data_IF_496681064657
#
_entry.id   IF_496681064657
#
_cell.length_a   1.000
_cell.length_b   1.000
_cell.length_c   1.000
_cell.angle_alpha   90.00
_cell.angle_beta   90.00
_cell.angle_gamma   90.00
#
_symmetry.space_group_name_H-M   'P 1'
#
loop_
_entity.id
_entity.type
_entity.pdbx_description
1 polymer ?
#
# COMPACT_ATOMS: atom_id res chain seq x y z
N UNK A 1 24.14 -5.52 -25.29
CA UNK A 1 23.24 -5.40 -24.11
C UNK A 1 23.70 -4.34 -23.69
N UNK A 2 23.24 -2.82 -24.28
CA UNK A 2 23.59 -1.57 -23.39
C UNK A 2 23.16 -1.32 -22.16
N UNK A 3 24.20 -0.75 -21.11
CA UNK A 3 23.84 -0.76 -19.96
C UNK A 3 22.98 0.77 -20.22
N UNK A 4 21.48 0.50 -19.30
CA UNK A 4 20.74 1.34 -19.92
C UNK A 4 20.78 2.45 -18.46
N UNK A 5 20.31 3.94 -18.60
CA UNK A 5 20.64 4.67 -17.94
C UNK A 5 20.10 4.67 -16.72
N UNK A 6 21.03 4.33 -15.41
CA UNK A 6 20.57 3.80 -13.87
C UNK A 6 20.22 5.05 -12.68
N UNK A 7 20.06 6.38 -13.93
CA UNK A 7 19.94 7.53 -13.25
C UNK A 7 18.73 7.91 -14.58
N UNK A 8 17.66 8.81 -14.78
CA UNK A 8 17.51 9.67 -15.90
C UNK A 8 16.90 10.97 -14.91
N UNK A 9 16.59 12.45 -16.15
CA UNK A 9 16.27 13.80 -15.87
C UNK A 9 17.33 14.33 -16.11
N UNK A 10 17.60 15.61 -16.53
CA UNK A 10 18.52 16.35 -16.59
C UNK A 10 19.35 16.77 -15.38
N UNK A 11 18.87 16.60 -14.49
CA UNK A 11 20.02 16.24 -13.01
C UNK A 11 20.41 15.06 -12.89
N UNK A 12 20.08 14.01 -13.59
CA UNK A 12 20.45 12.47 -13.20
C UNK A 12 19.97 12.45 -11.82
N UNK A 13 19.13 12.99 -11.20
CA UNK A 13 18.23 12.89 -9.80
C UNK A 13 17.49 11.46 -9.46
N UNK A 14 17.13 11.06 -10.21
CA UNK A 14 15.92 9.71 -10.65
C UNK A 14 16.53 8.99 -10.94
N UNK A 15 16.24 7.80 -10.02
CA UNK A 15 16.37 6.29 -10.36
C UNK A 15 15.44 5.77 -11.36
N UNK A 16 16.05 5.14 -12.57
CA UNK A 16 15.13 4.88 -13.65
C UNK A 16 14.21 3.41 -13.46
N UNK A 17 14.93 2.97 -12.77
CA UNK A 17 13.70 1.58 -11.74
C UNK A 17 12.81 1.84 -11.48
N UNK A 18 13.01 2.73 -10.24
CA UNK A 18 11.76 3.30 -9.15
C UNK A 18 10.71 4.40 -10.10
N UNK A 19 11.18 4.85 -11.14
CA UNK A 19 10.70 5.98 -11.50
C UNK A 19 9.51 5.19 -12.66
N UNK A 20 10.09 4.00 -13.46
CA UNK A 20 9.07 3.34 -13.85
C UNK A 20 8.09 2.53 -13.50
N UNK A 21 8.68 1.83 -12.03
CA UNK A 21 7.72 1.42 -10.74
C UNK A 21 6.25 2.28 -10.57
N UNK A 22 7.01 3.48 -10.72
CA UNK A 22 5.83 4.44 -10.07
C UNK A 22 4.86 5.09 -11.53
N UNK A 23 5.69 5.14 -12.59
CA UNK A 23 4.67 4.84 -13.77
C UNK A 23 4.08 3.35 -13.97
N UNK A 24 4.22 2.80 -14.19
CA UNK A 24 3.21 1.65 -13.96
C UNK A 24 2.17 1.00 -12.79
N UNK A 25 2.61 1.91 -11.68
CA UNK A 25 1.66 1.51 -10.74
C UNK A 25 0.62 2.83 -10.80
N UNK A 26 0.42 4.14 -11.66
CA UNK A 26 -0.30 5.14 -12.04
C UNK A 26 -1.10 4.51 -13.14
N UNK A 27 -0.41 3.74 -14.26
CA UNK A 27 -0.87 3.14 -14.99
C UNK A 27 -2.19 2.05 -14.73
N UNK A 28 -1.97 1.34 -13.49
CA UNK A 28 -2.68 0.76 -13.11
C UNK A 28 -4.01 0.79 -12.48
N UNK A 29 -3.41 1.83 -11.22
CA UNK A 29 -4.38 2.64 -10.94
C UNK A 29 -5.74 3.63 -11.39
N UNK A 30 -5.18 4.34 -13.02
CA UNK A 30 -5.92 4.75 -13.91
C UNK A 30 -6.72 3.78 -14.34
N UNK A 31 -6.37 2.59 -14.66
CA UNK A 31 -7.42 1.64 -15.20
C UNK A 31 -6.63 0.87 -16.80
N UNK A 32 -4.83 1.14 -16.56
CA UNK A 32 -4.64 1.36 -18.12
C UNK A 32 -3.84 -0.12 -18.08
N UNK A 33 -4.85 -1.32 -17.89
CA UNK A 33 -4.21 -2.53 -17.43
C UNK A 33 -2.81 -3.07 -18.40
N UNK A 34 -3.27 -2.88 -19.59
CA UNK A 34 -2.53 -3.48 -21.28
C UNK A 34 -1.72 -2.58 -21.07
N UNK A 35 -1.60 -1.73 -20.71
CA UNK A 35 -0.25 -0.73 -21.10
C UNK A 35 0.52 -0.96 -20.04
N UNK A 36 0.18 -1.06 -19.07
CA UNK A 36 0.73 -0.91 -17.51
C UNK A 36 1.95 -2.57 -17.74
N UNK A 37 1.27 -3.73 -18.36
CA UNK A 37 1.44 -4.77 -18.48
C UNK A 37 3.00 -4.67 -19.78
N UNK A 38 2.52 -3.71 -20.72
CA UNK A 38 3.34 -3.82 -22.13
C UNK A 38 4.42 -3.52 -20.90
N UNK A 39 4.56 -2.19 -20.69
CA UNK A 39 5.66 -1.36 -20.12
C UNK A 39 6.49 -2.31 -18.72
N UNK A 40 5.86 -3.20 -18.62
CA UNK A 40 6.42 -4.05 -17.74
C UNK A 40 7.68 -4.99 -18.27
N UNK A 41 7.00 -5.62 -20.01
CA UNK A 41 7.88 -6.23 -20.48
C UNK A 41 8.53 -5.60 -21.62
N UNK A 42 8.78 -4.50 -21.92
CA UNK A 42 9.45 -3.82 -22.70
C UNK A 42 10.72 -3.53 -21.79
N UNK A 43 10.36 -2.73 -20.67
CA UNK A 43 11.24 -2.56 -19.40
C UNK A 43 11.92 -3.26 -18.46
N UNK A 44 11.39 -4.77 -18.92
CA UNK A 44 12.35 -5.83 -17.77
C UNK A 44 11.56 -5.41 -16.57
N UNK A 45 10.78 -4.54 -15.91
CA UNK A 45 10.48 -4.08 -14.54
C UNK A 45 9.17 -3.92 -14.49
N UNK A 46 9.11 -5.04 -13.13
CA UNK A 46 8.07 -5.17 -12.71
C UNK A 46 7.50 -4.25 -11.57
N UNK A 47 6.14 -3.96 -11.66
CA UNK A 47 5.61 -3.03 -10.56
C UNK A 47 5.46 -3.40 -8.95
N UNK A 48 4.95 -4.49 -9.13
CA UNK A 48 5.49 -5.48 -7.94
C UNK A 48 6.94 -6.23 -7.78
N UNK A 49 7.29 -6.69 -6.12
CA UNK A 49 8.28 -7.46 -6.24
C UNK A 49 7.99 -8.12 -6.55
N UNK A 50 9.10 -9.39 -7.16
CA UNK A 50 8.66 -11.09 -7.50
C UNK A 50 8.33 -11.69 -5.92
N UNK A 51 9.23 -11.03 -4.60
CA UNK A 51 8.35 -12.08 -3.58
C UNK A 51 6.83 -11.63 -3.19
N UNK A 52 6.63 -10.47 -3.30
CA UNK A 52 5.49 -9.67 -3.73
C UNK A 52 4.27 -10.71 -4.25
N UNK A 53 4.48 -10.54 -5.18
CA UNK A 53 3.84 -11.40 -6.36
C UNK A 53 3.27 -12.65 -5.81
N UNK A 54 4.66 -13.84 -5.30
CA UNK A 54 4.61 -15.19 -5.51
C UNK A 54 3.97 -14.73 -3.87
N UNK A 55 4.19 -14.18 -3.05
CA UNK A 55 3.33 -13.65 -1.83
C UNK A 55 1.89 -14.08 -1.99
N UNK A 56 1.48 -13.23 -2.87
CA UNK A 56 0.01 -12.97 -3.25
C UNK A 56 -0.71 -14.36 -3.61
N UNK A 57 -0.20 -14.50 -4.98
CA UNK A 57 -0.41 -15.90 -5.30
C UNK A 57 -0.21 -17.08 -4.60
N UNK A 58 0.52 -16.99 -3.11
CA UNK A 58 0.04 -18.38 -2.10
C UNK A 58 -0.94 -17.74 -1.17
N UNK A 59 -0.79 -16.78 -0.60
CA UNK A 59 -2.34 -16.38 0.12
C UNK A 59 -3.33 -16.40 -0.68
N UNK A 60 -3.76 -16.31 -1.74
CA UNK A 60 -4.90 -16.43 -2.54
C UNK A 60 -4.83 -18.28 -2.74
N UNK A 61 -4.11 -19.37 -2.90
CA UNK A 61 -4.21 -20.39 -2.83
C UNK A 61 -4.14 -21.30 -1.25
N UNK A 62 -3.58 -20.24 -0.39
CA UNK A 62 -3.82 -20.53 1.01
C UNK A 62 -2.72 -21.39 1.30
N UNK A 63 -1.63 -21.40 0.79
CA UNK A 63 0.21 -22.21 1.13
C UNK A 63 0.03 -21.23 2.14
N UNK A 64 -0.03 -21.33 3.35
CA UNK A 64 0.57 -20.67 4.54
C UNK A 64 1.87 -20.67 4.56
N UNK A 65 2.49 -21.99 4.55
CA UNK A 65 4.26 -22.50 5.14
C UNK A 65 4.83 -22.10 4.25
N UNK A 66 4.46 -21.73 2.47
CA UNK A 66 4.95 -21.10 1.90
C UNK A 66 5.25 -19.52 2.14
N UNK A 67 3.98 -19.00 2.02
CA UNK A 67 3.95 -17.38 2.76
C UNK A 67 4.76 -16.75 3.99
N UNK A 68 4.53 -18.13 5.22
CA UNK A 68 5.55 -17.71 6.16
C UNK A 68 6.93 -17.91 5.71
N UNK A 69 7.74 -18.78 4.99
CA UNK A 69 8.90 -18.93 4.72
C UNK A 69 9.33 -17.55 3.53
N UNK A 70 8.67 -17.06 2.44
CA UNK A 70 8.63 -16.00 1.78
C UNK A 70 8.70 -14.56 2.73
N UNK A 71 8.21 -14.88 3.67
CA UNK A 71 8.39 -13.52 4.62
C UNK A 71 8.90 -13.60 5.67
N UNK A 72 10.23 -14.84 5.77
CA UNK A 72 11.24 -14.60 6.72
C UNK A 72 12.31 -14.42 5.79
N UNK A 73 11.92 -15.15 4.41
CA UNK A 73 13.62 -14.86 3.23
C UNK A 73 13.62 -13.40 2.87
N UNK A 74 12.54 -12.67 2.89
CA UNK A 74 12.37 -11.31 1.58
C UNK A 74 13.89 -10.40 3.12
N UNK A 75 14.29 -10.18 2.15
CA UNK A 75 15.69 -9.11 2.70
C UNK A 75 15.28 -7.82 2.62
N UNK A 76 15.67 -7.10 3.49
CA UNK A 76 15.72 -5.38 3.61
C UNK A 76 14.24 -5.30 4.58
N UNK A 77 13.03 -6.43 4.83
CA UNK A 77 12.20 -6.01 5.99
C UNK A 77 12.66 -5.89 7.28
N UNK A 78 12.15 -5.25 7.87
CA UNK A 78 12.72 -4.77 9.50
C UNK A 78 12.26 -5.95 10.30
N UNK A 79 12.80 -6.09 11.22
CA UNK A 79 12.21 -7.41 11.78
C UNK A 79 10.55 -7.45 12.61
N UNK A 80 10.30 -5.73 12.99
CA UNK A 80 8.99 -5.40 13.47
C UNK A 80 7.57 -5.67 12.07
N UNK A 81 8.04 -5.27 11.17
CA UNK A 81 7.50 -5.43 9.91
C UNK A 81 7.45 -7.11 9.64
N UNK A 82 8.03 -7.59 9.24
CA UNK A 82 8.34 -8.83 9.58
C UNK A 82 7.90 -9.80 10.63
N UNK A 83 7.80 -9.21 11.68
CA UNK A 83 7.13 -9.85 13.18
C UNK A 83 4.85 -9.73 13.06
N UNK A 84 4.90 -8.42 12.45
CA UNK A 84 3.46 -7.78 11.83
C UNK A 84 2.78 -8.69 10.80
N UNK A 85 3.84 -9.00 9.84
CA UNK A 85 3.09 -9.23 8.99
C UNK A 85 2.56 -11.16 9.16
N UNK A 86 4.03 -11.28 9.70
CA UNK A 86 3.90 -13.05 10.06
C UNK A 86 2.49 -13.16 10.98
N UNK A 87 2.14 -12.10 12.05
CA UNK A 87 1.07 -11.96 12.75
C UNK A 87 0.39 -12.51 12.03
N UNK A 88 -0.15 -11.33 10.84
CA UNK A 88 -1.62 -11.28 10.13
C UNK A 88 -1.79 -12.50 9.08
N UNK A 89 -0.44 -13.43 8.84
CA UNK A 89 -0.54 -14.57 8.05
C UNK A 89 -1.08 -15.72 8.44
N UNK A 90 -0.81 -15.61 10.19
CA UNK A 90 -0.59 -16.83 11.18
C UNK A 90 -2.32 -16.39 11.47
N UNK A 91 -2.84 -15.10 11.80
CA UNK A 91 -4.16 -15.01 12.33
C UNK A 91 -4.90 -15.63 10.74
N UNK A 92 -4.88 -15.31 9.69
CA UNK A 92 -5.46 -15.82 8.60
C UNK A 92 -5.88 -17.13 8.45
N UNK A 93 -4.63 -17.86 8.95
CA UNK A 93 -4.13 -19.19 9.14
C UNK A 93 -5.25 -20.22 9.91
N UNK A 94 -4.53 -19.44 11.35
CA UNK A 94 -5.92 -19.90 12.35
C UNK A 94 -7.20 -19.70 12.10
N UNK A 95 -7.84 -19.17 11.85
CA UNK A 95 -9.21 -18.29 11.33
C UNK A 95 -9.55 -19.98 10.30
N UNK A 96 -8.86 -19.60 9.41
CA UNK A 96 -9.25 -20.92 8.16
C UNK A 96 -9.27 -22.41 8.67
N UNK A 97 -8.57 -22.83 9.91
CA UNK A 97 -8.23 -24.06 10.13
C UNK A 97 -9.17 -24.11 11.62
N UNK A 98 -9.74 -23.18 12.36
CA UNK A 98 -10.61 -23.40 13.05
C UNK A 98 -12.43 -23.49 12.44
N UNK A 99 -12.41 -23.24 11.31
CA UNK A 99 -13.46 -22.87 10.46
C UNK A 99 -13.49 -24.45 10.15
N UNK A 100 -12.37 -24.73 9.47
CA UNK A 100 -12.28 -26.15 8.94
C UNK A 100 -12.54 -27.42 10.61
N UNK A 101 -12.70 -26.63 11.80
CA UNK A 101 -12.77 -27.74 12.65
C UNK A 101 -11.37 -28.51 13.02
N UNK A 102 -10.27 -28.14 12.50
CA UNK A 102 -9.00 -28.50 12.59
C UNK A 102 -8.01 -27.64 14.25
N UNK A 103 -8.89 -28.12 14.57
CA UNK A 103 -7.92 -27.91 15.93
C UNK A 103 -6.13 -28.11 16.63
N UNK A 104 -5.91 -29.29 16.11
CA UNK A 104 -4.61 -29.82 15.88
C UNK A 104 -3.51 -28.63 15.18
N UNK A 105 -4.20 -28.44 13.67
CA UNK A 105 -3.34 -27.72 13.14
C UNK A 105 -3.33 -26.28 13.63
N UNK A 106 -4.79 -25.59 14.11
CA UNK A 106 -4.89 -24.49 14.89
C UNK A 106 -3.73 -24.28 16.05
N UNK A 107 -3.55 -25.34 17.00
CA UNK A 107 -2.93 -25.52 17.84
C UNK A 107 -1.41 -25.29 17.32
N UNK A 108 -1.00 -26.23 16.13
CA UNK A 108 0.31 -26.53 15.87
C UNK A 108 0.86 -24.51 15.04
N UNK A 109 -0.33 -23.75 14.69
CA UNK A 109 0.11 -22.73 14.53
C UNK A 109 0.52 -21.89 15.00
N UNK A 110 -0.58 -22.07 16.67
CA UNK A 110 0.10 -21.21 17.13
C UNK A 110 1.14 -21.49 18.73
N UNK A 111 1.67 -22.67 18.36
CA UNK A 111 2.69 -23.25 18.94
C UNK A 111 3.48 -22.31 18.23
N UNK A 112 4.02 -22.44 16.74
CA UNK A 112 5.14 -21.67 16.11
C UNK A 112 5.18 -20.47 16.29
N UNK A 113 3.89 -19.61 16.44
CA UNK A 113 3.92 -18.68 16.53
C UNK A 113 4.74 -17.75 17.75
N UNK A 114 4.22 -18.39 19.44
CA UNK A 114 4.97 -18.27 20.50
C UNK A 114 6.73 -17.80 20.54
N UNK A 115 7.13 -17.84 19.79
CA UNK A 115 8.52 -18.09 19.53
C UNK A 115 9.12 -16.88 18.56
N UNK A 116 8.27 -16.39 18.24
CA UNK A 116 8.64 -15.62 17.00
C UNK A 116 8.28 -14.12 17.18
N UNK A 117 7.62 -14.37 18.25
CA UNK A 117 7.36 -12.47 19.09
C UNK A 117 8.07 -12.60 20.22
N UNK A 118 8.81 -11.89 20.79
CA UNK A 118 9.27 -11.17 21.92
C UNK A 118 7.81 -10.11 22.49
N UNK A 119 6.92 -9.92 22.06
CA UNK A 119 5.90 -9.57 22.63
C UNK A 119 4.93 -10.33 22.69
N UNK A 120 5.12 -11.68 23.26
CA UNK A 120 4.13 -12.44 23.35
C UNK A 120 3.03 -13.02 24.15
N UNK A 121 2.54 -11.74 25.46
CA UNK A 121 1.25 -11.91 25.86
C UNK A 121 0.17 -11.40 25.56
N UNK A 122 0.31 -9.79 25.43
CA UNK A 122 -0.97 -9.37 24.60
C UNK A 122 -1.40 -10.00 23.97
N UNK A 123 -0.18 -10.59 22.57
CA UNK A 123 -0.76 -10.72 21.26
C UNK A 123 -1.47 -12.23 21.49
N UNK A 124 -1.58 -13.23 22.46
CA UNK A 124 -2.21 -14.31 22.92
C UNK A 124 -3.37 -14.02 22.97
N UNK A 125 -3.36 -12.85 24.29
CA UNK A 125 -4.78 -12.68 24.68
C UNK A 125 -5.39 -12.14 23.63
N UNK A 126 -5.04 -11.01 22.91
CA UNK A 126 -5.91 -10.20 21.44
C UNK A 126 -6.07 -11.76 20.54
N UNK A 127 -5.20 -12.19 20.58
CA UNK A 127 -6.04 -13.73 19.28
C UNK A 127 -6.66 -14.52 20.05
N UNK A 128 -6.81 -14.61 21.29
CA UNK A 128 -7.86 -15.83 22.38
C UNK A 128 -8.96 -14.96 22.03
N UNK A 129 -9.05 -13.41 22.32
CA UNK A 129 -10.23 -12.56 22.33
C UNK A 129 -10.99 -12.51 21.21
N UNK A 130 -10.43 -12.27 20.06
CA UNK A 130 -10.33 -12.61 18.38
C UNK A 130 -10.98 -14.18 17.89
N UNK A 131 -10.85 -14.97 18.72
CA UNK A 131 -10.89 -16.28 18.45
C UNK A 131 -12.64 -16.60 18.99
N UNK A 132 -12.56 -16.02 20.69
CA UNK A 132 -13.80 -15.91 21.33
C UNK A 132 -15.06 -14.77 20.65
N UNK A 133 -14.21 -13.94 20.05
CA UNK A 133 -15.52 -12.86 19.01
C UNK A 133 -15.41 -13.47 17.71
N UNK A 134 -14.43 -14.04 17.43
CA UNK A 134 -15.32 -14.99 15.67
C UNK A 134 -16.40 -16.01 16.12
N UNK A 135 -16.40 -17.04 17.47
CA UNK A 135 -17.20 -18.05 17.79
C UNK A 135 -18.58 -17.75 17.90
N UNK A 136 -19.08 -16.29 17.92
CA UNK A 136 -20.27 -15.67 18.01
C UNK A 136 -20.87 -15.21 16.49
N UNK A 137 -19.31 -15.37 15.60
CA UNK A 137 -19.94 -15.27 13.96
C UNK A 137 -20.10 -16.58 13.04
N UNK A 138 -20.23 -17.60 13.92
CA UNK A 138 -20.19 -19.40 13.67
C UNK A 138 -21.36 -19.68 12.16
N UNK A 139 -22.04 -18.41 11.61
CA UNK A 139 -23.37 -18.73 11.27
C UNK A 139 -22.73 -18.70 9.68
N UNK A 140 -21.56 -17.97 9.31
CA UNK A 140 -21.58 -17.16 8.03
C UNK A 140 -20.55 -17.79 7.29
N UNK A 141 -19.22 -18.42 7.69
CA UNK A 141 -18.22 -18.74 7.12
C UNK A 141 -18.34 -20.31 6.24
N UNK A 142 -19.39 -20.99 5.52
CA UNK A 142 -19.01 -21.88 5.14
C UNK A 142 -19.04 -21.54 3.28
N UNK A 143 -19.11 -20.40 3.45
CA UNK A 143 -19.22 -19.96 1.77
C UNK A 143 -17.33 -19.50 1.58
N UNK A 144 -16.71 -20.38 0.20
CA UNK A 144 -15.79 -19.96 -0.02
C UNK A 144 -15.42 -18.66 -0.40
N UNK A 145 -16.75 -17.94 -1.00
CA UNK A 145 -16.79 -16.66 -1.30
C UNK A 145 -16.06 -15.66 -0.68
N UNK A 146 -16.36 -15.52 1.09
CA UNK A 146 -16.00 -15.21 2.25
C UNK A 146 -14.44 -15.60 2.43
N UNK A 147 -13.85 -16.68 2.35
CA UNK A 147 -12.22 -17.17 3.03
C UNK A 147 -11.85 -16.25 1.33
N UNK A 148 -11.95 -16.00 0.34
CA UNK A 148 -11.07 -15.90 -0.47
C UNK A 148 -10.90 -13.52 -0.21
N UNK A 149 -12.41 -13.71 0.15
CA UNK A 149 -12.48 -12.29 0.43
C UNK A 149 -11.54 -11.57 1.72
N UNK A 150 -11.71 -12.78 2.81
CA UNK A 150 -10.80 -12.62 4.00
C UNK A 150 -9.17 -12.71 3.72
N UNK A 151 -8.70 -13.39 2.57
CA UNK A 151 -7.38 -13.53 1.63
C UNK A 151 -6.84 -12.05 1.63
N UNK A 152 -8.23 -11.49 -0.01
CA UNK A 152 -7.78 -10.37 -0.02
C UNK A 152 -7.76 -9.33 0.71
N UNK A 153 -8.19 -9.41 2.29
CA UNK A 153 -8.05 -8.26 2.98
C UNK A 153 -6.64 -8.18 3.55
N UNK A 154 -6.48 -9.79 3.75
CA UNK A 154 -4.80 -10.26 4.60
C UNK A 154 -4.26 -9.06 3.16
N UNK A 155 -3.91 -9.28 2.13
CA UNK A 155 -3.02 -8.99 1.31
C UNK A 155 -3.16 -7.60 1.21
N UNK A 156 -4.29 -6.68 1.33
CA UNK A 156 -4.19 -4.94 2.20
C UNK A 156 -3.84 -4.36 3.21
N UNK A 157 -3.99 -5.22 4.27
CA UNK A 157 -2.89 -5.11 5.23
C UNK A 157 -1.48 -5.42 5.03
N UNK A 158 -1.16 -6.15 4.81
CA UNK A 158 0.03 -6.79 4.55
C UNK A 158 1.16 -5.30 3.67
N UNK A 159 0.32 -4.83 2.36
CA UNK A 159 0.65 -3.87 1.31
C UNK A 159 0.80 -3.06 2.38
N UNK A 160 0.15 -2.53 3.44
CA UNK A 160 0.41 -1.06 4.18
C UNK A 160 1.95 -1.73 5.69
N UNK A 161 2.34 -2.83 5.46
CA UNK A 161 3.49 -3.02 6.71
C UNK A 161 4.24 -3.16 5.74
N UNK A 162 4.46 -3.73 4.61
CA UNK A 162 5.64 -4.04 3.83
C UNK A 162 5.73 -2.68 3.06
N UNK A 163 6.82 -2.08 3.11
CA UNK A 163 7.71 -1.00 2.74
C UNK A 163 8.41 -1.10 1.61
N UNK A 164 8.85 -0.08 0.70
CA UNK A 164 9.54 0.20 -0.26
C UNK A 164 11.16 -0.53 -0.12
N UNK A 165 11.56 -1.69 -0.93
CA UNK A 165 11.43 -1.99 -2.38
C UNK A 165 9.89 -2.74 -2.88
N UNK A 166 9.69 -3.53 -1.22
CA UNK A 166 9.18 -4.22 -1.91
C UNK A 166 7.41 -4.06 -2.33
N UNK A 167 6.69 -3.00 -1.49
CA UNK A 167 5.75 -2.39 -1.65
C UNK A 167 5.70 -1.31 -2.33
N UNK A 168 4.87 -0.60 -3.32
CA UNK A 168 4.88 0.84 -3.24
C UNK A 168 3.62 1.45 -2.11
N UNK A 169 4.03 2.28 -2.21
CA UNK A 169 2.70 3.33 -1.76
C UNK A 169 1.78 3.88 -2.72
N UNK A 170 0.49 3.38 -2.50
CA UNK A 170 -0.35 3.97 -3.55
C UNK A 170 -0.35 5.14 -3.69
N UNK A 171 -0.29 5.59 -4.96
CA UNK A 171 -0.59 6.83 -6.54
C UNK A 171 0.49 7.58 -5.94
N UNK A 172 1.41 6.87 -5.66
CA UNK A 172 3.10 7.47 -5.53
C UNK A 172 3.36 8.20 -6.60
N UNK A 173 2.92 8.75 -7.89
CA UNK A 173 3.17 9.13 -8.67
C UNK A 173 2.30 10.74 -8.05
N UNK A 174 1.04 10.52 -8.71
CA UNK A 174 0.24 11.92 -8.13
C UNK A 174 0.83 12.52 -6.85
N UNK A 175 1.55 11.81 -5.72
CA UNK A 175 1.71 12.53 -4.74
C UNK A 175 3.00 13.35 -4.98
N UNK A 176 3.79 12.79 -5.37
CA UNK A 176 4.97 13.72 -6.35
C UNK A 176 4.68 14.72 -7.01
N UNK A 177 3.80 14.47 -7.97
CA UNK A 177 3.27 15.53 -8.86
C UNK A 177 2.25 16.47 -8.35
N UNK A 178 1.60 16.26 -6.96
CA UNK A 178 1.02 17.03 -6.61
C UNK A 178 1.86 18.13 -5.45
N UNK A 179 3.17 17.53 -5.07
CA UNK A 179 4.45 18.16 -4.02
C UNK A 179 4.92 19.04 -5.03
N UNK A 180 4.97 19.04 -5.94
CA UNK A 180 5.75 19.85 -7.03
C UNK A 180 4.38 20.82 -7.17
N UNK A 181 3.23 20.49 -7.69
CA UNK A 181 2.43 21.67 -8.02
C UNK A 181 2.07 22.51 -6.86
N UNK A 182 1.50 21.89 -5.46
CA UNK A 182 1.58 23.00 -3.85
C UNK A 182 2.81 23.62 -3.78
N UNK A 183 4.18 23.13 -3.98
CA UNK A 183 5.45 24.07 -4.16
C UNK A 183 5.28 25.34 -4.83
N UNK A 184 4.55 24.64 -6.10
CA UNK A 184 4.58 25.92 -7.48
C UNK A 184 3.32 27.00 -6.43
N UNK A 185 2.53 26.51 -6.17
CA UNK A 185 1.13 27.02 -5.97
C UNK A 185 1.71 28.39 -4.69
N UNK A 186 2.27 27.87 -3.70
CA UNK A 186 2.99 28.05 -2.52
C UNK A 186 4.00 29.66 -3.07
N UNK A 187 4.94 29.31 -3.97
CA UNK A 187 5.39 29.91 -4.47
C UNK A 187 4.72 31.13 -5.44
N UNK A 188 3.26 31.21 -5.60
CA UNK A 188 2.73 31.90 -6.68
C UNK A 188 2.29 33.04 -5.57
N UNK A 189 2.93 34.62 -6.05
CA UNK A 189 2.25 35.60 -5.28
C UNK A 189 1.01 36.21 -5.71
N UNK A 190 0.37 35.82 -6.68
CA UNK A 190 -0.98 36.40 -7.64
C UNK A 190 -2.32 34.81 -7.40
N UNK A 191 -1.74 34.02 -6.21
CA UNK A 191 -2.81 32.78 -6.47
C UNK A 191 -3.98 32.82 -6.18
N UNK A 192 -5.22 32.99 -7.04
CA UNK A 192 -6.79 33.31 -6.78
C UNK A 192 -7.44 32.02 -7.82
N UNK A 193 -7.01 30.77 -8.44
CA UNK A 193 -7.14 30.28 -9.00
C UNK A 193 -8.50 29.00 -8.12
N UNK A 194 -9.26 28.82 -8.55
CA UNK A 194 -9.68 27.84 -7.88
C UNK A 194 -10.14 26.44 -8.50
N UNK A 195 -9.07 25.33 -8.38
CA UNK A 195 -9.11 24.12 -9.38
C UNK A 195 -8.46 23.65 -9.76
N UNK A 196 -8.33 22.18 -10.28
CA UNK A 196 -7.05 21.88 -10.82
C UNK A 196 -5.85 22.82 -11.39
N UNK A 197 -4.83 22.80 -11.23
CA UNK A 197 -3.87 23.68 -11.53
C UNK A 197 -3.32 23.07 -13.15
N UNK A 198 -2.47 23.78 -14.15
CA UNK A 198 -2.19 22.21 -15.43
C UNK A 198 -0.77 21.87 -14.98
N UNK A 199 -0.43 20.83 -15.54
CA UNK A 199 0.75 20.14 -15.58
C UNK A 199 1.89 19.79 -16.79
N UNK A 200 1.33 20.55 -17.67
CA UNK A 200 2.08 21.49 -19.14
C UNK A 200 2.78 22.15 -18.46
N UNK A 201 2.75 23.56 -17.79
CA UNK A 201 3.25 24.53 -17.83
C UNK A 201 3.65 24.99 -16.18
N UNK A 202 4.60 25.45 -16.01
CA UNK A 202 4.92 25.81 -14.05
C UNK A 202 3.25 26.51 -14.18
N UNK A 203 2.87 26.41 -12.79
CA UNK A 203 2.29 26.97 -11.97
C UNK A 203 2.25 28.98 -12.15
N UNK A 204 1.60 29.85 -12.71
CA UNK A 204 1.96 31.28 -12.39
C UNK A 204 0.65 32.37 -12.97
N UNK A 205 -0.17 32.66 -11.35
CA UNK A 205 -1.36 33.82 -11.46
C UNK A 205 -0.36 34.90 -12.07
N UNK A 206 -1.41 35.58 -12.90
CA UNK A 206 -1.01 36.79 -13.73
C UNK A 206 -1.67 37.69 -12.01
N UNK A 207 -1.56 38.66 -12.65
CA UNK A 207 -1.93 39.97 -11.71
C UNK A 207 -3.11 40.26 -12.05
N UNK A 208 -3.99 40.12 -12.91
CA UNK A 208 -5.09 40.59 -14.19
C UNK A 208 -6.34 39.54 -13.49
N UNK A 209 -5.90 38.55 -12.90
CA UNK A 209 -6.54 37.55 -11.88
C UNK A 209 -7.28 37.95 -10.89
N UNK A 210 -6.74 39.16 -10.34
CA UNK A 210 -6.85 39.27 -8.94
C UNK A 210 -8.54 39.83 -8.93
N UNK A 211 -9.48 39.19 -7.92
CA UNK A 211 -10.37 40.50 -8.08
C UNK A 211 -10.54 41.97 -8.02
N UNK A 212 -10.79 43.06 -9.08
CA UNK A 212 -11.09 44.24 -9.29
C UNK A 212 -12.01 44.54 -8.54
N UNK A 213 -12.93 44.08 -8.51
CA UNK A 213 -14.64 44.33 -7.01
C UNK A 213 -14.46 43.53 -6.24
N UNK A 214 -14.99 44.45 -4.91
CA UNK A 214 -15.07 44.34 -4.13
C UNK A 214 -16.69 43.44 -4.08
N UNK A 215 -16.41 42.15 -3.71
CA UNK A 215 -17.82 41.32 -3.74
C UNK A 215 -17.95 41.60 -2.44
N UNK A 216 -17.74 41.48 -1.41
CA UNK A 216 -18.41 41.66 0.24
C UNK A 216 -16.81 42.34 0.98
N UNK A 217 -17.90 43.41 1.37
CA UNK A 217 -17.58 44.26 2.73
C UNK A 217 -17.79 43.66 3.99
N UNK A 218 -16.57 42.80 4.75
CA UNK A 218 -16.57 42.63 6.37
C UNK A 218 -16.56 43.90 7.43
N UNK A 219 -17.81 43.75 8.07
CA UNK A 219 -17.60 44.94 8.88
C UNK A 219 -18.20 44.24 10.33
N UNK A 220 -16.57 44.53 11.23
CA UNK A 220 -16.55 43.84 12.02
C UNK A 220 -16.67 44.98 13.34
N UNK A 221 -18.02 44.71 13.88
CA UNK A 221 -18.71 45.49 14.71
C UNK A 221 -17.90 44.97 16.10
N UNK A 222 -17.16 46.26 16.53
CA UNK A 222 -16.71 45.94 17.93
C UNK A 222 -17.40 46.61 18.64
N UNK A 223 -18.20 45.62 19.37
CA UNK A 223 -19.36 46.21 20.52
C UNK A 223 -18.53 46.21 21.70
N UNK A 224 -19.19 47.64 22.10
CA UNK A 224 -18.88 48.62 23.30
C UNK A 224 -19.24 47.94 24.48
#
# INVERSE_FOLDING_TARGET
MEDSPTAIGSKGLIRRREFIRVIVQSLYSLGYRNSASCLESESGILYKSVDFEFLESQILEGNWGVCIDTINAMEGLGDESKASALFLVFKQCLLEYLNCGDDSSALAVLRKQVPVSHVGRKNIHNLAYNILCWKDMDLVMKDDSVIHEMRKRLLMELEKILSPPIVLPERRLEHLVETVVTAQIDSCVYHNLQGPVSLYEDHCCTRDQLPTETVQVFFLLISN
#
